data_IF_166398497370
#
_entry.id   IF_166398497370
#
_cell.length_a   1.000
_cell.length_b   1.000
_cell.length_c   1.000
_cell.angle_alpha   90.00
_cell.angle_beta   90.00
_cell.angle_gamma   90.00
#
_symmetry.space_group_name_H-M   'P 1'
#
loop_
_entity.id
_entity.type
_entity.pdbx_description
1 polymer ?
#
# COMPACT_ATOMS: atom_id res chain seq x y z
N UNK A 1 -36.35 20.89 -1.57
CA UNK A 1 -36.54 20.01 -3.10
C UNK A 1 -35.47 19.39 -3.70
N UNK A 2 -34.89 18.46 -3.50
CA UNK A 2 -33.25 18.34 -4.28
C UNK A 2 -34.16 17.57 -5.72
N UNK A 3 -32.75 17.72 -6.95
CA UNK A 3 -32.87 17.60 -8.03
C UNK A 3 -32.94 16.08 -8.26
N UNK A 4 -33.82 15.51 -8.74
CA UNK A 4 -34.41 14.08 -9.00
C UNK A 4 -32.69 13.08 -10.08
N UNK A 5 -32.13 14.29 -10.42
CA UNK A 5 -30.80 13.47 -10.90
C UNK A 5 -29.46 13.22 -10.08
N UNK A 6 -29.50 13.75 -8.81
CA UNK A 6 -28.96 13.51 -7.82
C UNK A 6 -28.81 12.47 -6.82
N UNK A 7 -29.79 11.63 -6.37
CA UNK A 7 -30.29 10.76 -6.10
C UNK A 7 -29.65 9.24 -7.02
N UNK A 8 -29.51 9.57 -8.06
CA UNK A 8 -28.50 8.07 -8.62
C UNK A 8 -27.04 8.03 -8.07
N UNK A 9 -26.40 9.28 -8.42
CA UNK A 9 -25.34 9.48 -8.14
C UNK A 9 -24.68 9.41 -6.49
N UNK A 10 -25.41 9.84 -5.45
CA UNK A 10 -25.48 9.33 -3.86
C UNK A 10 -25.41 8.24 -3.45
N UNK A 11 -26.24 7.45 -4.14
CA UNK A 11 -26.81 6.07 -4.25
C UNK A 11 -25.52 5.55 -4.16
N UNK A 12 -24.80 5.66 -5.88
CA UNK A 12 -23.44 4.61 -6.27
C UNK A 12 -22.30 5.02 -5.44
N UNK A 13 -21.92 6.05 -5.28
CA UNK A 13 -21.42 6.47 -3.89
C UNK A 13 -21.39 5.53 -2.87
N UNK A 14 -22.02 5.35 -2.33
CA UNK A 14 -22.51 4.94 -0.61
C UNK A 14 -22.12 3.64 -1.05
N UNK A 15 -22.66 2.85 -2.32
CA UNK A 15 -22.68 1.12 -2.09
C UNK A 15 -20.86 0.97 -2.29
N UNK A 16 -20.35 1.50 -3.54
CA UNK A 16 -19.16 1.50 -3.26
C UNK A 16 -17.94 1.59 -2.15
N UNK A 17 -18.18 2.71 -1.46
CA UNK A 17 -17.76 2.82 0.10
C UNK A 17 -17.71 1.82 0.92
N UNK A 18 -18.87 0.76 1.34
CA UNK A 18 -19.44 -0.22 1.45
C UNK A 18 -18.51 -1.53 1.53
N UNK A 19 -18.32 -2.03 0.23
CA UNK A 19 -17.66 -2.55 -0.50
C UNK A 19 -15.85 -2.52 -0.50
N UNK A 20 -15.48 -1.28 -0.32
CA UNK A 20 -14.38 -1.20 -0.25
C UNK A 20 -13.51 -1.14 1.33
N UNK A 21 -14.67 -0.73 2.11
CA UNK A 21 -14.24 -1.22 3.68
C UNK A 21 -14.49 -2.49 4.43
N UNK A 22 -15.56 -3.46 3.89
CA UNK A 22 -15.17 -4.82 3.71
C UNK A 22 -13.83 -5.59 3.62
N UNK A 23 -13.28 -5.29 2.28
CA UNK A 23 -11.98 -6.11 1.76
C UNK A 23 -11.29 -5.63 3.33
N UNK A 24 -10.60 -4.23 3.33
CA UNK A 24 -9.60 -4.51 4.35
C UNK A 24 -10.27 -4.29 5.55
N UNK A 25 -11.13 -4.71 6.02
CA UNK A 25 -11.28 -5.71 7.59
C UNK A 25 -11.31 -7.10 7.58
N UNK A 26 -11.71 -7.69 6.04
CA UNK A 26 -11.41 -8.91 5.51
C UNK A 26 -9.83 -9.19 5.00
N UNK A 27 -9.17 -8.83 4.96
CA UNK A 27 -7.93 -8.66 4.73
C UNK A 27 -6.99 -8.67 6.13
N UNK A 28 -7.35 -7.55 7.50
CA UNK A 28 -7.18 -7.56 8.42
C UNK A 28 -7.20 -9.07 9.47
N UNK A 29 -8.64 -9.15 9.71
CA UNK A 29 -8.84 -10.80 9.96
C UNK A 29 -8.78 -11.96 9.54
N UNK A 30 -8.05 -11.86 8.47
CA UNK A 30 -7.24 -13.28 7.86
C UNK A 30 -5.86 -13.26 8.24
N UNK A 31 -5.65 -12.35 8.48
CA UNK A 31 -3.84 -11.97 8.52
C UNK A 31 -3.95 -12.18 10.59
N UNK A 32 -4.94 -11.72 11.55
CA UNK A 32 -5.03 -12.17 12.48
C UNK A 32 -4.87 -13.41 12.48
N UNK A 33 -6.05 -13.68 11.83
CA UNK A 33 -6.41 -15.63 12.35
C UNK A 33 -5.16 -16.63 11.68
N UNK A 34 -4.08 -16.25 10.90
CA UNK A 34 -2.62 -16.65 10.39
C UNK A 34 -2.07 -16.93 11.31
N UNK A 35 -1.80 -15.92 12.38
CA UNK A 35 -1.56 -15.38 13.44
C UNK A 35 -1.72 -16.26 14.82
N UNK A 36 -2.89 -16.55 14.85
CA UNK A 36 -3.55 -17.33 16.02
C UNK A 36 -3.42 -18.55 16.02
N UNK A 37 -3.63 -18.98 14.25
CA UNK A 37 -3.27 -20.33 13.90
C UNK A 37 -1.90 -20.64 14.40
N UNK A 38 -0.85 -19.99 14.17
CA UNK A 38 0.60 -19.80 14.29
C UNK A 38 0.52 -20.52 15.83
N UNK A 39 -0.63 -19.69 16.98
CA UNK A 39 -0.29 -19.47 18.18
C UNK A 39 -0.57 -21.22 18.47
N UNK A 40 -2.27 -21.51 17.84
CA UNK A 40 -2.56 -22.62 17.95
C UNK A 40 -1.59 -24.09 18.19
N UNK A 41 -1.39 -24.08 17.25
CA UNK A 41 -0.73 -25.60 16.88
C UNK A 41 1.08 -25.05 18.00
N UNK A 42 1.43 -24.57 18.79
CA UNK A 42 2.10 -24.63 19.88
C UNK A 42 3.51 -24.92 19.55
N UNK A 43 3.90 -24.62 17.96
CA UNK A 43 5.26 -24.58 17.50
C UNK A 43 6.00 -23.85 17.81
N UNK A 44 6.43 -22.81 18.07
CA UNK A 44 6.80 -21.14 18.91
C UNK A 44 6.55 -21.07 20.37
N UNK A 45 7.14 -21.06 21.09
CA UNK A 45 6.85 -20.27 22.56
C UNK A 45 6.69 -19.08 22.16
N UNK A 46 5.77 -18.32 23.29
CA UNK A 46 5.44 -17.43 23.48
C UNK A 46 5.64 -15.83 23.18
N UNK A 47 7.19 -15.72 23.57
CA UNK A 47 7.72 -14.99 23.44
C UNK A 47 8.24 -14.59 21.68
N UNK A 48 8.94 -15.74 21.40
CA UNK A 48 9.03 -15.99 19.62
C UNK A 48 8.19 -15.23 19.29
N UNK A 49 6.86 -16.00 19.16
CA UNK A 49 5.82 -15.73 18.50
C UNK A 49 5.06 -13.95 18.69
N UNK A 50 5.48 -13.50 19.48
CA UNK A 50 5.67 -12.03 19.79
C UNK A 50 6.49 -11.24 19.23
N UNK A 51 7.51 -11.82 19.07
CA UNK A 51 8.85 -11.06 18.27
C UNK A 51 8.73 -10.96 17.06
N UNK A 52 8.61 -12.46 16.23
CA UNK A 52 8.11 -12.34 14.94
C UNK A 52 6.87 -11.62 14.59
N UNK A 53 5.79 -12.32 15.04
CA UNK A 53 4.83 -11.29 14.87
C UNK A 53 5.26 -9.79 14.77
N UNK A 54 5.67 -9.20 15.82
CA UNK A 54 6.07 -7.61 15.97
C UNK A 54 7.33 -6.92 14.50
N UNK A 55 7.85 -7.98 14.08
CA UNK A 55 9.05 -7.69 13.32
C UNK A 55 8.45 -7.91 11.86
N UNK A 56 7.45 -8.93 11.64
CA UNK A 56 6.63 -8.93 10.24
C UNK A 56 5.64 -7.47 10.73
N UNK A 57 5.33 -6.83 11.53
CA UNK A 57 4.46 -5.75 11.47
C UNK A 57 5.05 -4.45 10.89
N UNK A 58 6.30 -4.49 11.75
CA UNK A 58 7.47 -3.20 11.27
C UNK A 58 7.91 -3.57 9.35
N UNK A 59 7.90 -4.62 9.25
CA UNK A 59 8.49 -4.57 7.72
C UNK A 59 7.45 -4.49 7.27
N UNK A 60 6.34 -4.69 7.29
CA UNK A 60 5.00 -4.25 6.52
C UNK A 60 4.95 -3.28 6.09
N UNK A 61 4.97 -1.91 7.48
CA UNK A 61 4.54 -0.19 7.99
C UNK A 61 5.44 0.19 7.08
N UNK A 62 7.00 -0.20 7.50
CA UNK A 62 8.05 0.16 6.61
C UNK A 62 8.30 -0.11 4.82
N UNK A 63 7.37 -1.05 4.57
CA UNK A 63 7.35 -1.06 2.83
C UNK A 63 6.24 -0.44 2.52
N UNK A 64 5.17 0.08 3.70
CA UNK A 64 4.25 0.69 3.24
C UNK A 64 4.30 2.02 3.19
N UNK A 65 5.28 2.89 3.94
CA UNK A 65 6.08 3.82 3.82
C UNK A 65 6.76 4.32 2.80
N UNK A 66 7.59 3.49 2.56
CA UNK A 66 8.39 3.32 1.35
C UNK A 66 7.75 3.48 -0.19
N UNK A 67 6.59 2.91 0.08
CA UNK A 67 5.43 2.63 -1.25
C UNK A 67 4.97 4.88 -1.06
N UNK A 68 4.78 4.90 0.22
CA UNK A 68 4.20 6.19 -0.02
C UNK A 68 5.15 7.46 -0.06
N UNK A 69 6.74 6.93 0.52
CA UNK A 69 7.99 7.96 -0.40
C UNK A 69 8.08 8.05 -2.00
N UNK A 70 7.81 7.43 -2.39
CA UNK A 70 7.72 6.64 -3.90
C UNK A 70 6.54 7.75 -4.76
N UNK A 71 4.86 7.49 -3.95
CA UNK A 71 4.17 8.23 -4.59
C UNK A 71 3.85 9.72 -4.31
N UNK A 72 4.53 9.99 -2.97
CA UNK A 72 4.42 11.86 -3.24
C UNK A 72 5.58 12.32 -3.78
N UNK A 73 6.22 11.88 -4.63
CA UNK A 73 7.13 12.27 -5.87
C UNK A 73 8.71 12.63 -5.14
N UNK A 74 8.98 12.15 -4.18
CA UNK A 74 10.42 12.80 -3.21
C UNK A 74 11.25 12.29 -4.24
N UNK A 75 11.37 11.02 -5.08
CA UNK A 75 12.54 10.28 -5.34
C UNK A 75 12.70 11.10 -6.74
N UNK A 76 11.27 11.41 -7.57
CA UNK A 76 11.33 12.03 -8.76
C UNK A 76 11.91 13.30 -8.34
N UNK A 77 12.10 13.95 -7.54
CA UNK A 77 12.67 15.27 -6.68
C UNK A 77 14.41 14.87 -7.32
N UNK A 78 14.63 13.94 -6.38
CA UNK A 78 16.18 13.53 -6.36
C UNK A 78 16.54 12.85 -7.75
N UNK A 79 15.24 12.09 -8.53
CA UNK A 79 16.43 11.88 -10.02
C UNK A 79 16.04 12.87 -11.23
N UNK A 80 15.31 13.82 -10.29
CA UNK A 80 15.45 14.94 -11.60
C UNK A 80 16.28 16.06 -11.12
N UNK A 81 17.05 15.75 -9.97
CA UNK A 81 18.24 16.52 -9.71
C UNK A 81 19.83 15.27 -9.91
N UNK A 82 19.77 14.02 -10.33
CA UNK A 82 20.77 13.28 -10.81
C UNK A 82 20.27 13.26 -12.22
N UNK A 83 19.05 13.58 -12.95
CA UNK A 83 19.11 13.70 -14.43
C UNK A 83 19.43 14.91 -14.75
N UNK A 84 19.44 16.05 -14.05
CA UNK A 84 20.17 17.56 -14.72
C UNK A 84 21.74 17.53 -14.33
N UNK A 85 22.29 16.53 -13.23
CA UNK A 85 23.81 16.43 -13.63
C UNK A 85 24.28 15.64 -14.71
N UNK A 86 23.11 14.34 -14.74
CA UNK A 86 23.41 13.47 -15.78
C UNK A 86 23.28 13.98 -17.38
N UNK A 87 22.81 15.00 -17.45
CA UNK A 87 22.20 15.61 -18.76
C UNK A 87 23.69 16.37 -19.01
N UNK A 88 24.46 17.39 -18.70
CA UNK A 88 25.34 17.57 -18.43
C UNK A 88 26.55 16.92 -18.98
N UNK A 89 26.79 15.74 -19.02
CA UNK A 89 27.46 14.54 -18.91
C UNK A 89 27.70 14.09 -20.33
N UNK A 90 26.07 13.54 -20.36
CA UNK A 90 25.53 12.61 -21.68
C UNK A 90 24.28 13.11 -22.39
N UNK A 91 24.48 14.28 -23.32
CA UNK A 91 23.04 14.62 -24.23
C UNK A 91 21.91 13.45 -24.49
N UNK A 92 20.66 13.65 -24.09
CA UNK A 92 19.46 12.91 -23.89
C UNK A 92 18.88 12.65 -25.70
N UNK A 93 18.72 11.33 -25.26
CA UNK A 93 18.82 10.63 -26.72
C UNK A 93 17.24 11.30 -27.46
N UNK A 94 16.66 11.23 -28.61
CA UNK A 94 15.50 11.67 -29.38
C UNK A 94 14.71 10.02 -29.16
N UNK A 95 15.16 8.82 -28.94
CA UNK A 95 14.47 7.67 -28.36
C UNK A 95 14.09 7.89 -27.22
N UNK A 96 14.58 8.37 -26.17
CA UNK A 96 14.19 8.77 -24.98
C UNK A 96 12.95 9.28 -24.51
N UNK A 97 13.29 10.47 -25.38
CA UNK A 97 11.91 11.83 -25.35
C UNK A 97 10.94 10.97 -25.61
N UNK A 98 10.87 10.32 -27.09
CA UNK A 98 9.53 9.91 -27.51
C UNK A 98 9.15 8.64 -26.67
N UNK A 99 9.85 7.89 -25.90
CA UNK A 99 9.70 6.66 -24.79
C UNK A 99 8.70 7.50 -23.80
N UNK A 100 9.01 8.56 -23.14
CA UNK A 100 8.92 9.16 -22.06
C UNK A 100 7.54 9.46 -22.55
N UNK A 101 7.24 10.36 -24.06
CA UNK A 101 6.01 10.96 -24.26
C UNK A 101 4.89 10.23 -24.42
N UNK A 102 5.13 8.66 -25.14
CA UNK A 102 4.25 7.65 -25.29
C UNK A 102 3.83 7.26 -23.60
N UNK A 103 4.69 6.75 -22.95
CA UNK A 103 4.70 6.45 -21.55
C UNK A 103 3.68 7.68 -20.58
N UNK A 104 3.40 8.60 -20.73
CA UNK A 104 2.94 10.01 -20.18
C UNK A 104 1.77 10.03 -20.82
N UNK A 105 1.24 9.91 -21.86
CA UNK A 105 0.13 10.15 -22.83
C UNK A 105 -0.56 8.90 -22.42
N UNK A 106 -0.11 7.94 -22.01
CA UNK A 106 -0.94 6.63 -21.67
C UNK A 106 -1.74 6.64 -20.32
N UNK A 107 -2.87 6.63 -20.82
CA UNK A 107 -4.18 6.75 -19.57
C UNK A 107 -3.94 5.38 -18.88
N UNK A 108 -4.42 4.69 -19.31
CA UNK A 108 -4.56 3.35 -18.94
C UNK A 108 -3.36 2.80 -18.31
N UNK A 109 -1.90 3.38 -18.68
CA UNK A 109 -1.20 2.78 -17.94
C UNK A 109 -1.14 3.91 -16.62
N UNK A 110 -1.18 5.02 -16.44
CA UNK A 110 -1.32 5.74 -15.41
C UNK A 110 -2.15 5.56 -14.51
N UNK A 111 -3.47 4.80 -14.68
CA UNK A 111 -4.59 4.56 -14.08
C UNK A 111 -4.19 3.01 -13.27
N UNK A 112 -3.95 2.11 -14.41
CA UNK A 112 -3.36 0.95 -13.70
C UNK A 112 -2.47 1.00 -12.72
N UNK A 113 -1.00 1.77 -12.73
CA UNK A 113 0.03 2.32 -11.78
C UNK A 113 -0.52 2.75 -9.90
N UNK A 114 -1.64 3.92 -10.80
CA UNK A 114 -2.33 4.61 -9.82
C UNK A 114 -3.06 3.28 -8.48
N UNK A 115 -3.76 2.54 -9.54
CA UNK A 115 -4.67 1.84 -8.80
C UNK A 115 -3.88 0.82 -8.12
N UNK A 116 -2.52 -0.24 -8.89
CA UNK A 116 -2.20 -1.00 -8.08
C UNK A 116 -1.29 -0.36 -7.07
N UNK A 117 -0.74 0.59 -7.60
CA UNK A 117 0.20 1.08 -5.54
C UNK A 117 -0.84 1.86 -4.69
N UNK A 118 -1.93 1.56 -4.55
CA UNK A 118 -2.82 2.00 -3.90
C UNK A 118 -3.13 0.76 -3.20
N UNK A 119 -3.76 -0.57 -4.02
CA UNK A 119 -3.58 -1.64 -3.21
C UNK A 119 -2.75 -2.16 -2.73
N UNK A 120 -1.22 -1.92 -2.93
CA UNK A 120 -0.14 -2.71 -2.42
C UNK A 120 0.14 -1.77 -1.38
N UNK A 121 -0.08 -0.03 -1.23
CA UNK A 121 -0.09 -0.09 -0.22
C UNK A 121 -1.26 -0.42 0.79
N UNK A 122 -2.24 -0.09 0.67
CA UNK A 122 -3.35 -0.57 1.39
C UNK A 122 -3.11 -1.96 2.17
N UNK A 123 -2.67 -2.99 1.62
CA UNK A 123 -2.30 -4.30 1.57
C UNK A 123 -1.07 -4.77 2.98
N UNK A 124 0.33 -3.88 2.60
CA UNK A 124 1.17 -3.48 3.67
C UNK A 124 0.32 -2.51 4.73
N UNK A 125 -0.25 -2.00 4.73
CA UNK A 125 -0.79 -0.78 6.00
C UNK A 125 -1.59 -2.39 6.85
N UNK A 126 -2.44 -2.73 6.31
CA UNK A 126 -3.65 -3.83 6.77
C UNK A 126 -2.49 -4.92 7.30
N UNK A 127 -1.43 -5.44 6.65
CA UNK A 127 -0.80 -6.61 7.18
C UNK A 127 0.41 -5.93 8.28
N UNK A 128 0.93 -4.94 8.06
CA UNK A 128 1.62 -4.39 9.14
C UNK A 128 0.85 -4.21 10.51
N UNK A 129 -0.29 -3.58 10.45
CA UNK A 129 -1.01 -2.88 11.67
C UNK A 129 -2.02 -4.32 12.55
N UNK A 130 -2.04 -5.31 11.63
CA UNK A 130 -3.08 -6.62 12.30
C UNK A 130 -1.39 -7.57 12.83
N UNK A 131 -0.32 -7.26 12.37
CA UNK A 131 0.38 -8.20 13.02
C UNK A 131 1.08 -7.37 13.94
N UNK A 132 1.22 -5.84 14.23
CA UNK A 132 1.43 -5.02 15.09
C UNK A 132 0.47 -4.85 16.59
N UNK A 133 -0.81 -5.13 16.05
CA UNK A 133 -2.01 -5.39 17.18
C UNK A 133 -2.29 -6.70 17.62
N UNK A 134 -1.54 -7.70 16.87
CA UNK A 134 -1.44 -9.24 17.32
C UNK A 134 -0.32 -9.43 18.71
N UNK A 135 1.02 -8.99 18.08
CA UNK A 135 2.05 -8.57 19.09
C UNK A 135 1.45 -7.77 19.82
N UNK A 136 1.44 -6.80 20.06
CA UNK A 136 0.80 -5.84 21.44
C UNK A 136 -0.31 -6.84 22.04
N UNK A 137 -0.98 -7.11 21.58
CA UNK A 137 -2.07 -8.65 22.25
C UNK A 137 -1.20 -9.30 23.38
N UNK A 138 -0.49 -10.20 22.50
CA UNK A 138 0.15 -11.05 22.88
C UNK A 138 1.25 -10.67 23.94
N UNK A 139 1.94 -9.52 24.04
CA UNK A 139 2.71 -8.92 24.83
C UNK A 139 1.59 -8.60 26.20
N UNK A 140 0.48 -7.80 26.39
CA UNK A 140 -0.49 -8.15 27.48
C UNK A 140 -0.76 -9.26 27.65
N UNK A 141 -0.51 -10.37 27.63
CA UNK A 141 -1.16 -11.78 28.18
C UNK A 141 0.18 -12.09 28.54
N UNK A 142 1.33 -11.62 27.74
CA UNK A 142 2.47 -12.66 28.45
C UNK A 142 3.02 -11.66 29.86
#
# INVERSE_FOLDING_TARGET
MLPASAVPAIMIEKLSGGHLMKWKITGFLLIACIWISIRVTGILPLLDWINLSFIAGIAGLSAAVIIIIFKTGFLSLFFSGFRAIGTGLFPRSNAMERTDSMVSSDYNWQEFKAGATSVMLNAFLVAGLSSMAVSLVGLCFY
#
